data_IF_172049583938
#
_entry.id   IF_172049583938
#
_cell.length_a   1.000
_cell.length_b   1.000
_cell.length_c   1.000
_cell.angle_alpha   90.00
_cell.angle_beta   90.00
_cell.angle_gamma   90.00
#
_symmetry.space_group_name_H-M   'P 1'
#
loop_
_entity.id
_entity.type
_entity.pdbx_description
1 polymer ?
#
# COMPACT_ATOMS: atom_id res chain seq x y z
N UNK A 1 -9.48 -19.50 52.64
CA UNK A 1 -7.79 -19.79 52.59
C UNK A 1 -7.49 -20.83 51.39
N UNK A 2 -8.12 -20.67 50.37
CA UNK A 2 -7.46 -21.60 49.34
C UNK A 2 -7.63 -20.66 47.65
N UNK A 3 -8.26 -19.14 47.78
CA UNK A 3 -7.85 -18.80 46.94
C UNK A 3 -6.66 -17.91 46.70
N UNK A 4 -5.92 -17.95 47.77
CA UNK A 4 -4.16 -17.59 47.50
C UNK A 4 -3.42 -18.50 47.51
N UNK A 5 -3.42 -19.85 47.52
CA UNK A 5 -3.02 -21.17 46.99
C UNK A 5 -3.18 -21.25 45.65
N UNK A 6 -4.04 -21.10 44.70
CA UNK A 6 -3.81 -21.39 43.61
C UNK A 6 -3.28 -20.01 42.49
N UNK A 7 -2.99 -19.00 43.23
CA UNK A 7 -2.52 -17.81 43.14
C UNK A 7 -0.79 -18.00 42.45
N UNK A 8 -0.14 -18.73 42.68
CA UNK A 8 1.08 -19.05 42.90
C UNK A 8 1.13 -20.43 42.09
N UNK A 9 0.52 -20.91 41.35
CA UNK A 9 0.18 -21.65 40.40
C UNK A 9 0.95 -21.19 38.84
N UNK A 10 1.75 -21.76 37.94
CA UNK A 10 2.10 -21.78 36.55
C UNK A 10 0.92 -21.42 36.07
N UNK A 11 -0.09 -21.98 36.38
CA UNK A 11 -1.44 -21.37 35.26
C UNK A 11 -1.88 -20.18 35.59
N UNK A 12 -1.77 -19.59 37.00
CA UNK A 12 -2.28 -18.34 37.17
C UNK A 12 -1.62 -17.18 36.76
N UNK A 13 -0.19 -17.51 36.62
CA UNK A 13 0.84 -16.09 36.09
C UNK A 13 0.64 -16.76 34.40
N UNK A 14 0.49 -17.76 33.51
CA UNK A 14 -0.18 -17.59 32.15
C UNK A 14 -1.21 -16.90 32.07
N UNK A 15 -2.42 -16.81 32.90
CA UNK A 15 -4.08 -16.35 33.19
C UNK A 15 -3.56 -14.89 32.70
N UNK A 16 -2.71 -14.14 33.83
CA UNK A 16 -2.12 -12.59 33.59
C UNK A 16 -1.28 -12.41 32.38
N UNK A 17 -0.22 -13.42 32.39
CA UNK A 17 0.92 -12.71 31.27
C UNK A 17 0.09 -13.14 29.82
N UNK A 18 -0.96 -14.19 29.62
CA UNK A 18 -1.04 -15.00 28.44
C UNK A 18 -1.94 -14.05 27.42
N UNK A 19 -2.62 -13.16 27.54
CA UNK A 19 -3.25 -12.17 26.70
C UNK A 19 -1.93 -10.92 26.66
N UNK A 20 -1.02 -10.66 27.24
CA UNK A 20 -0.13 -10.10 27.05
C UNK A 20 0.74 -10.64 26.12
N UNK A 21 1.07 -11.84 26.22
CA UNK A 21 2.37 -12.15 25.43
C UNK A 21 1.39 -12.56 23.97
N UNK A 22 0.08 -13.27 24.13
CA UNK A 22 -0.85 -12.78 22.71
C UNK A 22 -0.92 -11.24 22.06
N UNK A 23 -0.55 -10.65 22.41
CA UNK A 23 -0.79 -9.01 22.17
C UNK A 23 0.58 -9.13 22.03
N UNK A 24 1.58 -9.65 22.41
CA UNK A 24 2.60 -9.16 21.58
C UNK A 24 3.24 -9.87 20.42
N UNK A 25 2.62 -11.34 20.40
CA UNK A 25 2.99 -11.65 19.46
C UNK A 25 1.96 -11.14 17.71
N UNK A 26 0.72 -10.49 18.13
CA UNK A 26 -0.06 -10.53 17.65
C UNK A 26 0.51 -8.89 16.81
N UNK A 27 0.90 -8.02 18.00
CA UNK A 27 1.63 -6.85 18.01
C UNK A 27 2.55 -7.07 16.63
N UNK A 28 3.53 -7.89 17.19
CA UNK A 28 5.02 -8.31 16.43
C UNK A 28 4.77 -8.88 14.75
N UNK A 29 3.79 -9.61 14.83
CA UNK A 29 2.72 -9.87 13.38
C UNK A 29 2.50 -8.91 12.69
N UNK A 30 1.80 -7.73 13.79
CA UNK A 30 1.45 -6.75 12.60
C UNK A 30 2.04 -5.57 12.22
N UNK A 31 3.31 -5.90 12.75
CA UNK A 31 4.08 -4.86 12.60
C UNK A 31 5.27 -5.54 11.46
N UNK A 32 5.24 -6.75 11.44
CA UNK A 32 5.80 -7.36 10.32
C UNK A 32 4.99 -7.14 9.16
N UNK A 33 4.03 -7.58 9.04
CA UNK A 33 3.12 -7.01 7.51
C UNK A 33 2.81 -5.94 7.40
N UNK A 34 2.76 -5.34 8.37
CA UNK A 34 3.69 -3.33 7.81
C UNK A 34 4.49 -3.30 7.52
N UNK A 35 5.61 -4.24 7.65
CA UNK A 35 6.68 -3.53 7.37
C UNK A 35 7.00 -4.33 5.53
N UNK A 36 6.14 -5.47 5.25
CA UNK A 36 6.38 -5.59 3.67
C UNK A 36 5.26 -4.62 3.33
N UNK A 37 4.85 -3.61 3.69
CA UNK A 37 4.06 -2.19 2.93
C UNK A 37 5.29 -1.67 2.36
N UNK A 38 6.57 -2.19 1.54
CA UNK A 38 7.79 -1.67 1.54
C UNK A 38 7.13 -0.93 -0.07
N UNK A 39 7.14 0.60 -0.08
CA UNK A 39 7.25 1.41 -1.23
C UNK A 39 8.26 0.81 -2.62
N UNK A 40 7.83 0.36 -3.39
CA UNK A 40 8.20 -0.40 -4.75
C UNK A 40 8.98 1.10 -5.11
N UNK A 41 10.34 0.75 -5.72
CA UNK A 41 11.45 1.62 -6.00
C UNK A 41 11.84 1.41 -7.23
N UNK A 42 11.25 2.20 -8.43
CA UNK A 42 11.56 1.77 -10.21
C UNK A 42 12.92 2.69 -10.33
N UNK A 43 13.55 2.46 -11.23
CA UNK A 43 15.08 3.48 -11.91
C UNK A 43 13.70 3.81 -13.29
N UNK A 44 13.73 5.10 -13.81
CA UNK A 44 13.50 5.19 -14.87
C UNK A 44 14.70 6.02 -15.65
N UNK A 45 14.40 5.09 -16.73
CA UNK A 45 15.85 5.70 -17.60
C UNK A 45 15.25 6.40 -19.34
N UNK A 46 15.15 7.07 -19.36
CA UNK A 46 14.63 7.70 -20.53
C UNK A 46 15.43 9.10 -21.00
N UNK A 47 15.22 9.11 -22.26
CA UNK A 47 16.00 10.63 -23.03
C UNK A 47 14.68 11.83 -22.78
N UNK A 48 13.74 11.44 -22.34
CA UNK A 48 12.52 12.25 -22.44
C UNK A 48 12.57 12.80 -21.34
N UNK A 49 12.77 14.25 -20.92
CA UNK A 49 12.43 14.80 -19.75
C UNK A 49 11.36 15.33 -19.13
N UNK A 50 10.13 15.26 -20.30
CA UNK A 50 8.68 15.05 -19.66
C UNK A 50 8.01 13.75 -19.24
N UNK A 51 8.25 12.97 -19.71
CA UNK A 51 8.27 11.79 -19.20
C UNK A 51 8.54 11.10 -17.78
N UNK A 52 9.94 11.22 -17.50
CA UNK A 52 10.62 11.50 -15.83
C UNK A 52 9.94 12.41 -15.36
N UNK A 53 9.49 13.47 -15.73
CA UNK A 53 8.40 14.36 -15.08
C UNK A 53 7.17 13.66 -14.27
N UNK A 54 6.45 13.39 -15.24
CA UNK A 54 5.17 12.87 -15.32
C UNK A 54 5.61 11.69 -14.49
N UNK A 55 5.94 10.71 -14.50
CA UNK A 55 6.33 9.58 -13.64
C UNK A 55 6.67 9.90 -12.55
N UNK A 56 7.75 10.89 -12.16
CA UNK A 56 7.73 11.38 -10.95
C UNK A 56 6.84 11.75 -10.00
N UNK A 57 5.95 12.68 -10.94
CA UNK A 57 4.89 12.78 -10.02
C UNK A 57 3.49 11.87 -10.05
N UNK A 58 3.51 10.88 -10.90
CA UNK A 58 2.86 9.87 -10.70
C UNK A 58 3.57 9.04 -9.00
N UNK A 59 4.65 9.53 -8.73
CA UNK A 59 4.88 8.35 -7.26
C UNK A 59 3.55 8.68 -6.37
N UNK A 60 3.65 7.48 -5.42
CA UNK A 60 2.88 7.23 -4.18
C UNK A 60 3.52 6.52 -3.06
N UNK A 61 2.78 6.14 -2.10
CA UNK A 61 3.47 5.35 -0.89
C UNK A 61 3.45 4.21 -1.24
N UNK A 62 2.59 3.59 -2.50
CA UNK A 62 3.13 2.08 -3.32
C UNK A 62 4.38 1.82 -3.65
N UNK A 63 4.36 2.73 -4.50
CA UNK A 63 5.58 3.15 -5.99
C UNK A 63 6.11 4.17 -5.88
N UNK A 64 7.61 4.26 -5.98
CA UNK A 64 8.08 5.25 -6.37
C UNK A 64 9.40 5.35 -7.28
N UNK A 65 9.21 6.42 -8.47
CA UNK A 65 9.86 6.37 -9.85
C UNK A 65 11.33 7.10 -9.46
N UNK A 66 12.37 7.38 -10.04
CA UNK A 66 13.75 7.99 -9.43
C UNK A 66 14.12 7.50 -10.70
N UNK A 67 15.13 9.10 -11.32
CA UNK A 67 15.30 9.06 -12.76
C UNK A 67 16.61 8.30 -12.39
N UNK A 68 17.31 8.08 -13.88
CA UNK A 68 18.84 7.67 -13.88
C UNK A 68 19.27 8.13 -15.34
N UNK A 69 20.91 8.54 -15.42
CA UNK A 69 21.24 8.56 -16.67
C UNK A 69 21.88 7.88 -17.51
N UNK A 70 22.07 6.81 -17.23
CA UNK A 70 21.60 5.09 -17.94
C UNK A 70 21.20 4.09 -17.24
N UNK A 71 20.75 2.94 -18.09
CA UNK A 71 20.53 1.96 -18.18
C UNK A 71 21.72 1.14 -17.23
N UNK A 72 23.08 1.44 -17.43
CA UNK A 72 24.01 0.54 -16.45
C UNK A 72 24.08 1.35 -15.31
N UNK A 73 23.40 2.71 -15.10
CA UNK A 73 23.47 3.31 -13.36
C UNK A 73 22.69 2.49 -12.93
N UNK A 74 21.02 2.77 -13.79
CA UNK A 74 20.17 2.14 -12.92
C UNK A 74 20.08 0.57 -12.54
N UNK A 75 20.88 -0.16 -13.80
CA UNK A 75 21.08 -2.05 -13.25
C UNK A 75 21.94 -2.15 -12.15
N UNK A 76 23.00 -1.29 -11.97
CA UNK A 76 24.07 -1.21 -11.44
C UNK A 76 23.03 -0.83 -8.99
N UNK A 77 22.56 0.04 -9.66
CA UNK A 77 21.32 0.51 -8.52
C UNK A 77 20.19 -0.60 -7.95
N UNK A 78 19.93 -1.38 -9.28
CA UNK A 78 19.49 -2.91 -8.91
C UNK A 78 19.59 -3.96 -8.22
N UNK A 79 21.41 -3.83 -8.73
CA UNK A 79 21.90 -5.24 -8.43
C UNK A 79 22.36 -4.90 -6.77
N UNK A 80 22.21 -3.58 -6.08
CA UNK A 80 23.04 -3.03 -4.81
C UNK A 80 21.28 -3.10 -4.05
N UNK A 81 20.19 -3.58 -4.68
CA UNK A 81 19.08 -3.89 -3.74
C UNK A 81 18.13 -2.71 -3.53
N UNK A 82 18.78 -1.67 -4.60
CA UNK A 82 18.08 0.07 -3.99
C UNK A 82 16.81 0.11 -4.81
N UNK A 83 16.77 -0.44 -5.87
CA UNK A 83 15.83 -0.67 -6.64
C UNK A 83 14.84 -2.00 -7.25
N UNK A 84 13.69 -2.19 -6.93
CA UNK A 84 13.25 -3.32 -7.27
C UNK A 84 12.65 -3.38 -9.09
N UNK A 85 12.49 -2.41 -9.34
CA UNK A 85 12.69 -2.72 -10.89
C UNK A 85 13.73 -1.41 -11.44
N UNK A 86 13.94 -2.01 -13.17
CA UNK A 86 14.19 -0.76 -13.91
C UNK A 86 13.38 -0.54 -14.98
N UNK A 87 12.99 0.45 -15.94
CA UNK A 87 11.99 0.93 -16.57
C UNK A 87 12.81 1.73 -17.76
N UNK A 88 13.31 0.81 -18.66
CA UNK A 88 13.53 1.69 -19.90
C UNK A 88 12.96 2.20 -21.22
N UNK A 89 12.98 3.33 -21.45
CA UNK A 89 11.83 3.79 -22.08
C UNK A 89 12.28 4.72 -23.36
N UNK A 90 12.23 4.34 -24.58
CA UNK A 90 13.29 4.51 -25.68
C UNK A 90 11.72 5.27 -26.59
N UNK A 91 11.73 6.45 -26.75
CA UNK A 91 11.12 7.16 -27.62
C UNK A 91 11.24 7.07 -29.37
N UNK A 92 12.33 7.06 -30.11
CA UNK A 92 12.32 6.58 -31.20
C UNK A 92 13.45 5.84 -31.59
N UNK A 93 12.38 4.91 -33.01
CA UNK A 93 11.69 5.48 -33.85
C UNK A 93 10.17 5.46 -33.42
N UNK A 94 9.31 4.46 -32.42
CA UNK A 94 8.79 4.21 -32.13
C UNK A 94 8.43 3.95 -30.07
N UNK A 95 7.78 4.98 -29.42
CA UNK A 95 7.89 4.49 -27.72
C UNK A 95 7.74 3.09 -27.43
N UNK A 96 8.75 2.84 -26.88
CA UNK A 96 8.65 1.41 -26.28
C UNK A 96 9.22 1.29 -25.06
N UNK A 97 8.68 0.53 -24.17
CA UNK A 97 8.77 0.95 -22.65
C UNK A 97 9.31 -0.82 -22.47
N UNK A 98 9.92 -0.73 -21.96
CA UNK A 98 10.48 -2.14 -21.25
C UNK A 98 11.02 -2.12 -19.46
N UNK A 99 10.17 -3.33 -18.41
CA UNK A 99 10.65 -3.33 -17.41
C UNK A 99 11.65 -4.45 -16.96
N UNK A 100 12.56 -4.15 -16.34
CA UNK A 100 13.16 -5.52 -15.70
C UNK A 100 12.77 -5.77 -14.26
N UNK A 101 12.22 -6.49 -13.83
CA UNK A 101 11.83 -6.54 -11.83
C UNK A 101 12.60 -7.39 -11.41
N UNK A 102 12.92 -7.01 -10.06
CA UNK A 102 13.66 -8.38 -9.13
C UNK A 102 12.32 -9.55 -8.85
N UNK A 103 12.73 -10.48 -8.96
CA UNK A 103 11.72 -11.36 -8.70
C UNK A 103 11.74 -11.77 -6.78
N UNK A 104 12.82 -11.46 -5.83
CA UNK A 104 12.91 -10.85 -4.93
C UNK A 104 12.60 -9.21 -4.23
N UNK A 105 12.04 -8.59 -5.00
CA UNK A 105 11.76 -7.18 -4.97
C UNK A 105 10.25 -6.73 -3.99
N UNK A 106 10.42 -5.76 -4.11
CA UNK A 106 8.67 -5.13 -4.00
C UNK A 106 8.02 -5.55 -4.98
N UNK A 107 6.80 -5.48 -4.17
CA UNK A 107 5.50 -5.80 -5.88
C UNK A 107 5.33 -4.75 -6.81
N UNK A 108 5.64 -4.51 -8.14
CA UNK A 108 5.60 -3.69 -9.07
C UNK A 108 4.02 -3.53 -9.66
N UNK A 109 3.32 -2.83 -9.62
CA UNK A 109 1.50 -2.14 -10.14
C UNK A 109 2.13 -2.11 -11.27
N UNK A 110 2.11 -2.98 -12.13
CA UNK A 110 2.66 -3.18 -14.03
C UNK A 110 0.98 -1.97 -14.33
N UNK A 111 -0.09 -2.19 -13.56
CA UNK A 111 -1.33 -1.41 -14.35
C UNK A 111 -1.21 -0.24 -14.29
N UNK A 112 -1.28 0.34 -12.70
CA UNK A 112 -0.99 1.78 -12.77
C UNK A 112 0.82 2.01 -13.95
N UNK A 113 1.69 1.57 -13.81
CA UNK A 113 2.59 1.77 -14.62
C UNK A 113 2.15 2.16 -16.09
N UNK A 114 1.49 1.24 -17.10
CA UNK A 114 0.70 1.16 -18.14
C UNK A 114 -0.48 2.61 -18.02
N UNK A 115 -0.75 2.55 -17.00
CA UNK A 115 -1.67 4.12 -17.10
C UNK A 115 -0.98 4.92 -17.27
N UNK A 116 0.23 5.23 -16.35
CA UNK A 116 1.34 6.47 -16.06
C UNK A 116 1.72 6.85 -17.76
N UNK A 117 1.63 5.59 -18.52
CA UNK A 117 2.50 5.92 -19.63
C UNK A 117 1.80 5.70 -20.75
N UNK A 118 0.71 5.36 -21.08
CA UNK A 118 -0.64 5.76 -21.30
C UNK A 118 -1.09 7.43 -21.12
N UNK A 119 -0.62 8.33 -20.41
CA UNK A 119 -1.13 9.32 -20.22
C UNK A 119 0.14 9.84 -20.61
N UNK A 120 1.10 9.66 -20.22
CA UNK A 120 2.30 10.39 -20.72
C UNK A 120 2.79 10.64 -22.36
N UNK A 121 2.18 9.48 -23.14
CA UNK A 121 1.78 8.88 -24.68
C UNK A 121 0.63 9.87 -24.71
N UNK A 122 -0.47 9.84 -24.39
CA UNK A 122 -1.59 11.13 -24.82
C UNK A 122 -1.30 12.34 -24.68
N UNK A 123 0.02 13.09 -23.55
CA UNK A 123 -0.14 14.27 -23.72
C UNK A 123 1.12 14.35 -24.78
N UNK A 124 1.94 13.83 -25.26
CA UNK A 124 3.07 14.04 -26.24
C UNK A 124 2.14 13.93 -27.78
N UNK A 125 0.83 12.87 -28.00
CA UNK A 125 0.61 13.38 -28.97
C UNK A 125 -0.06 14.25 -29.19
N UNK A 126 -1.05 14.86 -28.15
CA UNK A 126 -1.49 16.21 -27.92
C UNK A 126 -0.98 17.25 -28.38
N UNK A 127 0.65 17.28 -27.64
CA UNK A 127 1.33 18.44 -28.23
C UNK A 127 1.97 18.52 -29.88
N UNK A 128 2.04 17.66 -30.54
CA UNK A 128 2.40 16.79 -31.76
C UNK A 128 1.14 17.24 -32.52
N UNK A 129 -0.30 17.55 -31.87
CA UNK A 129 -1.30 17.85 -32.72
C UNK A 129 -1.68 19.00 -32.36
N UNK A 130 -0.83 20.13 -32.15
CA UNK A 130 -1.01 21.84 -31.60
C UNK A 130 -1.84 22.01 -30.35
N UNK A 131 -2.36 21.05 -29.71
CA UNK A 131 -3.66 21.40 -28.99
C UNK A 131 -3.74 22.69 -28.15
N UNK A 132 -4.42 23.36 -27.76
CA UNK A 132 -4.36 24.67 -26.91
C UNK A 132 -4.01 24.12 -25.78
N UNK A 133 -3.45 24.88 -24.85
CA UNK A 133 -3.43 24.69 -23.23
C UNK A 133 -4.80 24.09 -22.71
N UNK A 134 -5.49 24.91 -22.93
CA UNK A 134 -6.91 24.62 -22.41
C UNK A 134 -7.82 23.54 -23.01
N UNK A 135 -7.73 23.01 -24.38
CA UNK A 135 -8.01 21.45 -24.28
C UNK A 135 -7.21 20.80 -24.12
N UNK A 136 -6.17 20.81 -23.82
CA UNK A 136 -4.86 20.45 -22.95
C UNK A 136 -5.49 19.69 -21.69
N UNK A 137 -5.82 20.59 -20.85
CA UNK A 137 -6.74 20.44 -19.51
C UNK A 137 -7.96 19.99 -19.56
N UNK A 138 -9.00 20.14 -20.60
CA UNK A 138 -10.18 19.52 -20.86
C UNK A 138 -10.06 18.09 -21.38
N UNK A 139 -8.84 17.44 -21.85
CA UNK A 139 -8.89 16.51 -22.46
C UNK A 139 -8.44 15.34 -20.81
N UNK A 140 -7.62 16.13 -20.14
CA UNK A 140 -7.07 15.41 -18.94
C UNK A 140 -8.11 15.47 -17.79
N UNK A 141 -8.96 16.52 -17.96
CA UNK A 141 -9.91 16.61 -16.92
C UNK A 141 -10.08 15.42 -16.34
N UNK A 142 -9.90 14.90 -14.77
CA UNK A 142 -10.43 13.57 -13.93
C UNK A 142 -11.90 13.88 -13.97
N UNK A 143 -12.91 13.43 -14.20
CA UNK A 143 -13.67 13.72 -13.59
C UNK A 143 -14.58 13.66 -11.95
N UNK A 144 -14.60 14.60 -11.06
CA UNK A 144 -14.69 14.39 -9.79
C UNK A 144 -15.89 13.17 -9.15
N UNK A 145 -15.02 12.55 -8.30
CA UNK A 145 -16.02 11.28 -8.27
C UNK A 145 -15.98 11.67 -7.10
N UNK A 146 -17.79 12.20 -6.59
CA UNK A 146 -18.17 12.20 -5.17
C UNK A 146 -18.40 10.62 -5.11
N UNK A 147 -17.79 10.07 -3.45
CA UNK A 147 -18.27 9.25 -3.33
C UNK A 147 -18.44 9.22 -1.97
N UNK A 148 -20.03 8.84 -1.71
CA UNK A 148 -20.76 9.10 -0.19
C UNK A 148 -20.68 7.20 0.49
N UNK A 149 -19.92 7.08 1.73
CA UNK A 149 -20.07 5.90 2.07
C UNK A 149 -21.48 6.01 3.03
N UNK A 150 -22.82 5.02 2.65
CA UNK A 150 -23.43 4.83 3.39
C UNK A 150 -23.93 3.33 4.06
N UNK A 151 -24.12 3.08 5.43
CA UNK A 151 -24.45 2.16 5.93
C UNK A 151 -26.04 1.72 5.84
N UNK A 152 -26.67 0.49 5.41
CA UNK A 152 -27.83 0.39 5.66
C UNK A 152 -28.34 0.06 7.14
N UNK A 153 -29.20 0.82 7.77
CA UNK A 153 -30.07 0.54 9.58
C UNK A 153 -31.59 0.34 8.79
N UNK A 154 -32.55 -0.26 9.08
CA UNK A 154 -33.73 -0.94 9.17
C UNK A 154 -34.46 -0.57 7.63
N UNK A 155 -33.54 -0.87 6.69
CA UNK A 155 -33.63 -0.18 5.38
C UNK A 155 -33.64 1.24 4.52
N UNK A 156 -33.22 1.70 5.43
CA UNK A 156 -32.31 3.41 5.13
C UNK A 156 -31.05 3.67 5.03
N UNK A 157 -30.73 3.99 4.11
CA UNK A 157 -29.53 4.28 3.89
C UNK A 157 -28.89 5.50 4.67
N UNK A 158 -27.97 4.91 5.38
CA UNK A 158 -27.57 6.09 7.06
C UNK A 158 -26.13 6.69 6.72
N UNK A 159 -25.17 7.84 6.84
CA UNK A 159 -23.95 8.22 6.26
C UNK A 159 -23.45 8.04 7.77
N UNK A 160 -21.98 6.96 7.56
CA UNK A 160 -21.45 6.53 8.63
C UNK A 160 -20.59 6.35 7.72
N UNK A 161 -19.39 7.30 9.12
CA UNK A 161 -18.20 7.70 8.66
C UNK A 161 -17.63 5.91 8.85
N UNK A 162 -16.05 5.10 8.00
CA UNK A 162 -15.87 4.45 7.54
C UNK A 162 -15.06 3.96 8.83
N UNK A 163 -14.41 5.47 9.61
CA UNK A 163 -13.35 5.50 10.89
C UNK A 163 -13.99 4.68 11.74
N UNK A 164 -15.01 5.27 11.81
CA UNK A 164 -15.84 4.61 13.42
C UNK A 164 -16.00 3.05 13.42
N UNK A 165 -16.74 2.40 11.98
CA UNK A 165 -16.93 1.05 11.80
C UNK A 165 -15.92 0.42 12.28
N UNK A 166 -14.49 0.37 11.99
CA UNK A 166 -13.12 -0.60 11.65
C UNK A 166 -12.76 0.05 13.20
N UNK A 167 -13.08 0.77 14.43
CA UNK A 167 -12.59 0.82 15.63
C UNK A 167 -13.64 0.24 16.13
N UNK A 168 -15.13 0.22 15.89
CA UNK A 168 -15.54 -0.28 16.68
C UNK A 168 -15.37 -1.99 16.80
N UNK A 169 -15.47 -2.88 15.44
CA UNK A 169 -14.86 -4.05 15.20
C UNK A 169 -13.53 -4.74 16.25
N UNK A 170 -12.69 -3.79 15.86
CA UNK A 170 -11.42 -3.99 16.34
C UNK A 170 -11.51 -3.75 18.26
N UNK A 171 -12.26 -2.83 18.78
CA UNK A 171 -12.73 -2.64 19.92
C UNK A 171 -13.36 -4.05 20.41
N UNK A 172 -14.39 -4.53 19.75
CA UNK A 172 -15.21 -5.53 19.81
C UNK A 172 -14.75 -7.09 19.94
N UNK A 173 -13.57 -6.91 19.02
CA UNK A 173 -12.64 -8.28 18.98
C UNK A 173 -11.88 -8.35 20.08
N UNK A 174 -10.96 -7.22 20.68
CA UNK A 174 -10.49 -7.55 22.18
C UNK A 174 -11.23 -7.46 23.05
N UNK A 175 -12.64 -7.29 23.31
CA UNK A 175 -13.73 -7.78 24.60
C UNK A 175 -13.80 -8.88 24.58
N UNK A 176 -14.47 -9.38 22.73
CA UNK A 176 -14.38 -10.94 22.93
C UNK A 176 -13.62 -11.79 22.89
N UNK A 177 -12.19 -11.74 22.53
CA UNK A 177 -11.13 -12.21 22.94
C UNK A 177 -10.79 -11.79 24.57
N UNK A 178 -11.11 -11.09 25.64
CA UNK A 178 -10.96 -11.31 26.42
C UNK A 178 -11.98 -11.76 27.42
N UNK A 179 -13.32 -11.57 27.06
CA UNK A 179 -14.86 -12.54 27.39
C UNK A 179 -14.27 -14.10 27.28
N UNK A 180 -13.69 -14.34 25.94
CA UNK A 180 -13.06 -15.80 25.98
C UNK A 180 -12.45 -16.08 26.62
N UNK A 181 -11.30 -15.44 27.35
CA UNK A 181 -10.01 -15.99 28.10
C UNK A 181 -11.01 -16.15 29.15
N UNK A 182 -11.69 -15.05 29.76
CA UNK A 182 -12.32 -15.29 31.16
C UNK A 182 -12.83 -16.86 31.43
N UNK A 183 -13.83 -16.97 30.12
CA UNK A 183 -14.69 -17.67 30.29
C UNK A 183 -14.13 -19.57 30.36
N UNK A 184 -12.88 -19.36 29.36
CA UNK A 184 -11.89 -20.97 29.39
C UNK A 184 -11.49 -20.54 30.85
N UNK A 185 -11.09 -19.73 31.15
CA UNK A 185 -9.99 -19.59 32.87
C UNK A 185 -11.27 -20.46 34.13
N UNK A 186 -12.50 -19.94 33.94
CA UNK A 186 -13.32 -20.35 34.43
C UNK A 186 -13.97 -21.91 34.34
N UNK A 187 -14.00 -22.53 32.69
CA UNK A 187 -14.31 -23.52 32.73
C UNK A 187 -12.99 -24.37 33.06
N UNK A 188 -12.08 -24.18 33.12
CA UNK A 188 -11.19 -24.88 33.17
C UNK A 188 -10.18 -24.95 34.75
N UNK A 189 -11.61 -24.47 35.67
CA UNK A 189 -11.79 -24.62 36.81
C UNK A 189 -12.42 -25.65 37.91
#
# INVERSE_FOLDING_TARGET
QVFFKNLKSKTWLWIVLGPLVLAAVFGGVFWLMNQTNQTSKIGVVTSSPALTSTLKASSDDDQRYISYSSTAAAKRAMADEDLDGVLTIITQPTTHASLIERTDGNGINQTQLQSVLAQAHTKEVAAQLKLSTTQLQSLFATPQLATTSVSVDKGKLVSRSAKTQKSGAMVGFILGMLIYTFVISYASM
#
